data_IF_503225901412
#
_entry.id   IF_503225901412
#
_cell.length_a   1.000
_cell.length_b   1.000
_cell.length_c   1.000
_cell.angle_alpha   90.00
_cell.angle_beta   90.00
_cell.angle_gamma   90.00
#
_symmetry.space_group_name_H-M   'P 1'
#
loop_
_entity.id
_entity.type
_entity.pdbx_description
1 polymer ?
#
# COMPACT_ATOMS: atom_id res chain seq x y z
N UNK A 1 18.81 25.50 13.56
CA UNK A 1 18.09 25.90 13.22
C UNK A 1 17.82 25.39 11.65
N UNK A 2 19.40 25.15 10.93
CA UNK A 2 19.50 24.77 9.64
C UNK A 2 19.28 23.61 8.88
N UNK A 3 19.49 22.58 9.88
CA UNK A 3 19.10 21.39 10.11
C UNK A 3 17.31 20.90 10.25
N UNK A 4 17.00 21.40 11.33
CA UNK A 4 15.50 21.41 11.56
C UNK A 4 14.89 21.78 10.09
N UNK A 5 15.44 23.57 9.58
CA UNK A 5 14.43 23.37 8.19
C UNK A 5 14.84 22.52 6.95
N UNK A 6 15.73 22.47 7.07
CA UNK A 6 16.24 21.01 5.86
C UNK A 6 15.33 19.71 5.66
N UNK A 7 14.94 19.44 7.34
CA UNK A 7 14.04 18.15 7.51
C UNK A 7 12.89 18.26 7.04
N UNK A 8 11.96 19.97 7.38
CA UNK A 8 10.93 20.32 7.39
C UNK A 8 10.54 20.33 5.67
N UNK A 9 11.53 20.72 4.90
CA UNK A 9 11.47 20.80 3.62
C UNK A 9 11.59 19.77 2.97
N UNK A 10 12.85 18.78 3.85
CA UNK A 10 12.22 17.47 3.07
C UNK A 10 10.70 16.40 3.08
N UNK A 11 10.26 16.51 4.56
CA UNK A 11 9.08 16.31 4.50
C UNK A 11 7.81 17.04 3.64
N UNK A 12 8.09 18.58 3.68
CA UNK A 12 6.86 18.90 2.69
C UNK A 12 7.32 18.34 0.96
N UNK A 13 8.45 17.93 0.88
CA UNK A 13 8.15 17.76 -0.48
C UNK A 13 8.16 16.13 -0.44
N UNK A 14 8.16 15.15 0.14
CA UNK A 14 7.73 14.11 0.48
C UNK A 14 6.45 14.06 0.13
N UNK A 15 5.59 15.01 0.67
CA UNK A 15 4.55 15.26 0.63
C UNK A 15 3.81 15.15 -0.55
N UNK A 16 4.42 16.22 -1.05
CA UNK A 16 4.48 16.86 -2.17
C UNK A 16 4.43 15.81 -3.61
N UNK A 17 4.84 14.69 -3.50
CA UNK A 17 5.24 13.55 -4.79
C UNK A 17 4.13 12.61 -3.97
N UNK A 18 4.25 12.43 -2.73
CA UNK A 18 2.95 11.60 -2.55
C UNK A 18 1.59 12.37 -2.99
N UNK A 19 1.63 13.59 -2.72
CA UNK A 19 0.19 13.66 -3.16
C UNK A 19 0.58 13.83 -5.41
N UNK A 20 1.22 13.66 -5.70
CA UNK A 20 1.11 13.76 -7.16
C UNK A 20 1.06 12.08 -7.81
N UNK A 21 1.43 11.60 -7.07
CA UNK A 21 1.20 10.29 -6.95
C UNK A 21 0.07 9.10 -6.76
N UNK A 22 -0.88 10.29 -6.13
CA UNK A 22 -2.58 9.76 -5.60
C UNK A 22 -3.13 10.33 -6.88
N UNK A 23 -2.56 11.62 -7.72
CA UNK A 23 -3.22 12.02 -9.45
C UNK A 23 -2.57 10.74 -10.47
N UNK A 24 -1.88 9.72 -10.41
CA UNK A 24 -1.76 9.33 -11.18
C UNK A 24 -2.43 7.74 -11.33
N UNK A 25 -3.41 7.46 -12.37
CA UNK A 25 -4.74 6.12 -12.36
C UNK A 25 -3.66 5.27 -12.88
N UNK A 26 -4.28 3.74 -12.26
CA UNK A 26 -3.68 2.60 -12.94
C UNK A 26 -4.06 2.70 -14.42
N UNK A 27 -3.20 2.07 -15.47
CA UNK A 27 -3.52 2.01 -16.42
C UNK A 27 -4.64 1.16 -16.47
N UNK A 28 -5.74 1.21 -17.45
CA UNK A 28 -6.98 -0.09 -17.51
C UNK A 28 -8.42 0.22 -16.57
N UNK A 29 -8.54 1.28 -16.33
CA UNK A 29 -10.12 1.34 -15.23
C UNK A 29 -10.68 2.61 -15.74
N UNK A 30 -11.74 2.82 -15.64
CA UNK A 30 -13.19 3.04 -15.97
C UNK A 30 -13.54 3.37 -14.98
N UNK A 31 -13.04 5.40 -14.51
CA UNK A 31 -13.45 5.95 -13.76
C UNK A 31 -14.32 5.96 -13.19
N UNK A 32 -15.64 6.09 -14.13
CA UNK A 32 -16.53 6.28 -13.66
C UNK A 32 -17.55 5.01 -13.15
N UNK A 33 -16.95 3.98 -14.12
CA UNK A 33 -17.65 3.10 -13.39
C UNK A 33 -16.75 2.65 -11.23
N UNK A 34 -15.58 3.04 -11.54
CA UNK A 34 -14.70 3.08 -10.36
C UNK A 34 -15.51 4.37 -9.21
N UNK A 35 -16.06 5.73 -9.68
CA UNK A 35 -17.07 6.25 -8.68
C UNK A 35 -18.04 5.36 -9.02
N UNK A 36 -18.84 5.00 -9.40
CA UNK A 36 -20.52 4.55 -8.97
C UNK A 36 -20.56 3.18 -8.28
N UNK A 37 -19.10 2.63 -8.23
CA UNK A 37 -18.80 1.55 -7.51
C UNK A 37 -18.87 2.01 -6.03
N UNK A 38 -17.56 3.16 -5.70
CA UNK A 38 -17.53 3.95 -4.45
C UNK A 38 -18.89 4.88 -3.61
N UNK A 39 -19.89 5.22 -4.43
CA UNK A 39 -21.05 5.73 -4.25
C UNK A 39 -21.71 4.30 -3.61
N UNK A 40 -21.76 3.59 -4.10
CA UNK A 40 -22.92 2.21 -3.46
C UNK A 40 -21.84 1.89 -2.33
N UNK A 41 -20.50 1.96 -1.86
CA UNK A 41 -20.09 1.39 -0.93
C UNK A 41 -19.87 2.35 -0.32
N UNK A 42 -20.54 3.72 -0.29
CA UNK A 42 -20.31 4.80 0.91
C UNK A 42 -21.22 4.56 2.24
N UNK A 43 -19.93 4.69 3.28
CA UNK A 43 -20.04 4.24 4.55
C UNK A 43 -19.84 2.82 4.91
N UNK A 44 -19.38 2.17 3.99
CA UNK A 44 -19.05 0.98 4.13
C UNK A 44 -17.16 0.92 4.86
N UNK A 45 -16.69 -0.61 5.22
CA UNK A 45 -15.46 -0.13 5.34
C UNK A 45 -14.65 0.40 4.37
N UNK A 46 -15.01 -0.09 2.99
CA UNK A 46 -14.08 0.25 2.16
C UNK A 46 -14.02 2.44 2.29
N UNK A 47 -15.14 2.59 2.36
CA UNK A 47 -14.72 4.03 2.87
C UNK A 47 -13.68 4.63 3.70
N UNK A 48 -13.84 3.83 5.26
CA UNK A 48 -12.90 3.71 6.12
C UNK A 48 -11.31 3.33 5.25
N UNK A 49 -11.02 2.45 4.70
CA UNK A 49 -10.05 2.17 4.06
C UNK A 49 -9.56 3.24 3.04
N UNK A 50 -10.59 3.88 2.42
CA UNK A 50 -10.41 4.93 1.18
C UNK A 50 -9.98 6.35 2.28
N UNK A 51 -10.50 6.83 3.37
CA UNK A 51 -9.77 7.96 3.83
C UNK A 51 -8.15 7.80 4.43
N UNK A 52 -8.08 6.61 5.09
CA UNK A 52 -6.82 5.89 5.16
C UNK A 52 -5.83 6.16 3.72
N UNK A 53 -6.15 6.07 3.02
CA UNK A 53 -5.39 6.21 1.36
C UNK A 53 -5.19 7.04 0.68
N UNK A 54 -5.81 8.39 2.04
CA UNK A 54 -5.87 9.86 1.50
C UNK A 54 -6.70 10.10 -0.07
N UNK A 55 -7.45 9.43 -0.34
CA UNK A 55 -8.14 9.33 -1.77
C UNK A 55 -7.66 8.54 -2.76
N UNK A 56 -6.77 8.08 -2.63
CA UNK A 56 -5.48 7.21 -3.42
C UNK A 56 -6.13 6.21 -4.38
N UNK A 57 -7.46 5.63 -3.17
CA UNK A 57 -8.50 4.18 -3.90
C UNK A 57 -9.41 4.74 -4.05
N UNK A 58 -10.44 5.70 -4.14
CA UNK A 58 -11.19 6.24 -4.59
C UNK A 58 -10.40 6.46 -6.24
N UNK A 59 -10.14 7.31 -6.64
CA UNK A 59 -9.04 7.36 -7.84
C UNK A 59 -8.54 6.09 -8.50
N UNK A 60 -8.48 5.01 -7.59
CA UNK A 60 -7.32 4.03 -8.02
C UNK A 60 -5.78 4.38 -8.61
N UNK A 61 -5.26 5.45 -7.86
CA UNK A 61 -3.90 5.54 -8.05
C UNK A 61 -3.08 4.67 -8.32
N UNK A 62 -1.69 4.56 -8.15
CA UNK A 62 -0.74 3.65 -8.61
C UNK A 62 -0.24 3.42 -6.65
N UNK A 63 -1.17 4.91 -6.05
CA UNK A 63 -0.64 3.94 -4.82
C UNK A 63 -2.08 4.15 -3.71
N UNK A 64 -2.85 3.14 -4.29
CA UNK A 64 -4.59 2.87 -4.17
C UNK A 64 -4.17 1.88 -2.76
N UNK A 65 -3.27 1.05 -2.91
CA UNK A 65 -2.78 0.51 -1.69
C UNK A 65 -2.20 1.69 0.09
N UNK A 66 -1.94 2.39 -0.69
CA UNK A 66 -1.21 3.66 0.23
C UNK A 66 0.03 2.49 1.08
N UNK A 67 0.18 3.04 2.43
CA UNK A 67 1.32 2.23 3.30
C UNK A 67 0.51 0.91 3.91
N UNK A 68 -0.61 0.58 4.09
CA UNK A 68 -1.36 -0.47 4.55
C UNK A 68 -1.01 -1.60 4.61
N UNK A 69 -0.23 -2.04 3.35
CA UNK A 69 0.35 -3.45 3.48
C UNK A 69 1.62 -3.72 4.55
N UNK A 70 2.06 -2.25 4.40
CA UNK A 70 3.38 -2.47 5.22
C UNK A 70 3.03 -2.04 6.83
N UNK A 71 1.88 -1.42 7.42
CA UNK A 71 1.31 -1.52 8.64
C UNK A 71 0.79 -3.04 9.18
N UNK A 72 0.47 -3.46 8.52
CA UNK A 72 -0.13 -5.25 8.36
C UNK A 72 1.14 -5.83 8.70
N UNK A 73 2.16 -6.04 7.77
CA UNK A 73 3.40 -6.63 8.14
C UNK A 73 3.88 -6.34 8.93
N UNK A 74 3.95 -5.26 9.77
CA UNK A 74 5.10 -4.89 11.01
C UNK A 74 3.91 -5.24 12.25
N UNK A 75 2.78 -5.26 12.34
CA UNK A 75 1.97 -5.77 13.22
C UNK A 75 2.06 -7.25 13.22
N UNK A 76 2.20 -8.05 12.26
CA UNK A 76 2.23 -9.29 12.30
C UNK A 76 3.53 -9.92 12.62
N UNK A 77 4.55 -9.26 12.30
CA UNK A 77 5.93 -9.07 12.53
C UNK A 77 6.52 -8.82 14.33
N UNK A 78 5.13 -7.66 14.51
CA UNK A 78 5.70 -7.28 16.21
C UNK A 78 4.86 -8.61 16.73
N UNK A 79 3.77 -9.41 16.77
CA UNK A 79 3.03 -10.50 17.26
C UNK A 79 3.52 -11.64 17.07
N UNK A 80 4.62 -11.76 15.60
CA UNK A 80 5.38 -13.09 15.52
C UNK A 80 6.35 -12.91 16.46
N UNK A 81 6.69 -11.51 16.93
CA UNK A 81 8.14 -11.68 18.10
C UNK A 81 7.75 -11.91 19.11
N UNK A 82 6.54 -11.28 19.71
CA UNK A 82 5.98 -11.69 20.98
C UNK A 82 5.36 -13.30 20.82
N UNK A 83 5.50 -13.89 20.41
CA UNK A 83 4.68 -15.31 20.45
C UNK A 83 5.78 -16.54 19.88
N UNK A 84 6.59 -16.17 18.79
CA UNK A 84 7.97 -17.15 18.81
C UNK A 84 9.50 -16.78 19.68
N UNK A 85 9.88 -17.58 20.37
CA UNK A 85 10.88 -17.99 20.42
C UNK A 85 12.56 -17.40 19.66
N UNK A 86 12.01 -17.74 18.33
CA UNK A 86 13.53 -17.56 17.76
C UNK A 86 13.25 -16.03 17.69
N UNK A 87 12.50 -15.54 17.16
CA UNK A 87 12.07 -13.91 16.74
C UNK A 87 12.82 -13.18 17.90
N UNK A 88 11.67 -13.50 19.09
CA UNK A 88 12.38 -13.14 20.53
C UNK A 88 13.78 -12.77 20.67
N UNK A 89 14.55 -13.99 20.44
CA UNK A 89 15.93 -13.53 20.37
C UNK A 89 16.98 -13.13 19.35
N UNK A 90 16.48 -13.06 18.53
CA UNK A 90 16.62 -11.91 17.35
C UNK A 90 16.72 -10.37 18.14
N UNK A 91 15.28 -10.20 18.59
CA UNK A 91 14.69 -9.18 18.99
C UNK A 91 15.46 -8.26 19.83
N UNK A 92 15.98 -9.56 21.03
CA UNK A 92 17.15 -9.17 21.98
C UNK A 92 18.70 -8.44 21.61
N UNK A 93 18.86 -9.11 20.07
CA UNK A 93 20.40 -8.68 20.02
C UNK A 93 20.65 -6.76 19.67
N UNK A 94 19.45 -5.93 20.24
CA UNK A 94 19.97 -4.71 20.04
C UNK A 94 19.60 -4.47 18.63
N UNK A 95 20.23 -3.25 18.21
CA UNK A 95 19.97 -2.36 16.85
C UNK A 95 20.33 -3.95 15.87
N UNK A 96 21.42 -4.74 15.66
CA UNK A 96 21.09 -5.59 14.43
C UNK A 96 19.85 -6.71 14.70
N UNK A 97 19.64 -6.89 16.02
CA UNK A 97 18.32 -7.03 16.01
C UNK A 97 16.82 -6.54 15.08
N UNK A 98 17.04 -5.65 15.67
CA UNK A 98 16.08 -4.68 15.22
C UNK A 98 15.84 -4.36 13.41
N UNK A 99 17.17 -4.40 13.04
CA UNK A 99 17.47 -3.83 11.20
C UNK A 99 16.94 -5.38 10.89
N UNK A 100 17.16 -6.38 11.47
CA UNK A 100 16.73 -7.97 10.77
C UNK A 100 15.22 -8.30 11.05
N UNK A 101 14.49 -7.55 11.95
CA UNK A 101 13.09 -7.21 11.60
C UNK A 101 12.33 -6.40 10.91
N UNK A 102 12.99 -5.35 10.73
CA UNK A 102 12.48 -4.18 9.49
C UNK A 102 12.71 -5.40 8.09
N UNK A 103 13.53 -6.12 8.27
CA UNK A 103 13.95 -6.74 6.64
C UNK A 103 12.90 -7.41 6.50
N UNK A 104 12.59 -8.45 7.53
CA UNK A 104 11.59 -9.27 7.05
C UNK A 104 10.14 -8.87 7.34
N UNK A 105 9.97 -7.75 7.85
CA UNK A 105 8.74 -6.44 8.01
C UNK A 105 8.56 -6.30 6.29
N UNK A 106 9.77 -5.87 5.35
CA UNK A 106 9.92 -5.52 4.13
C UNK A 106 9.34 -6.49 3.39
N UNK A 107 10.19 -8.00 3.47
CA UNK A 107 9.70 -8.83 2.73
C UNK A 107 8.22 -9.26 2.59
N UNK A 108 7.83 -9.67 4.03
CA UNK A 108 6.04 -9.40 4.53
C UNK A 108 5.37 -8.63 4.04
N UNK A 109 5.78 -7.39 3.67
CA UNK A 109 4.82 -6.18 2.93
C UNK A 109 5.05 -6.61 1.33
N UNK A 110 5.82 -6.98 0.94
CA UNK A 110 6.06 -6.88 -0.79
C UNK A 110 5.31 -8.61 -1.24
N UNK A 111 5.20 -9.16 0.01
CA UNK A 111 3.92 -10.76 -0.01
C UNK A 111 2.90 -10.28 -0.46
N UNK A 112 2.68 -9.11 1.39
CA UNK A 112 0.98 -8.93 1.33
C UNK A 112 0.64 -7.90 0.44
N UNK A 113 1.23 -7.26 -0.29
CA UNK A 113 0.77 -6.14 -1.17
C UNK A 113 0.68 -7.06 -2.73
N UNK A 114 1.50 -7.86 -2.76
CA UNK A 114 0.93 -8.71 -4.21
C UNK A 114 0.03 -9.47 -3.89
N UNK A 115 -0.12 -10.24 -2.62
CA UNK A 115 -1.30 -11.05 -2.94
C UNK A 115 -2.81 -9.73 -2.35
N UNK A 116 -2.47 -8.92 -1.76
CA UNK A 116 -3.73 -7.99 -1.83
C UNK A 116 -4.02 -6.88 -3.28
N UNK A 117 -2.81 -6.42 -4.19
CA UNK A 117 -3.04 -6.25 -5.59
C UNK A 117 -3.95 -7.14 -6.05
N UNK A 118 -3.37 -8.43 -6.53
CA UNK A 118 -4.06 -9.38 -6.95
C UNK A 118 -5.67 -9.56 -6.86
N UNK A 119 -5.93 -9.99 -4.88
CA UNK A 119 -7.41 -9.92 -4.79
C UNK A 119 -7.82 -8.63 -5.72
N UNK A 120 -7.79 -7.62 -5.21
CA UNK A 120 -8.22 -5.74 -5.84
C UNK A 120 -8.59 -6.02 -7.20
N UNK A 121 -7.14 -6.70 -8.48
CA UNK A 121 -7.56 -6.72 -9.15
C UNK A 121 -8.45 -7.41 -10.18
N UNK A 122 -8.68 -8.70 -9.13
CA UNK A 122 -9.45 -9.92 -9.66
C UNK A 122 -11.10 -8.97 -9.48
N UNK A 123 -11.15 -8.68 -8.62
CA UNK A 123 -12.78 -8.14 -7.82
C UNK A 123 -12.32 -6.71 -8.96
N UNK A 124 -11.84 -6.08 -9.26
CA UNK A 124 -11.93 -5.40 -10.00
C UNK A 124 -12.63 -5.49 -11.49
N UNK A 125 -11.84 -6.85 -11.92
CA UNK A 125 -11.90 -7.21 -13.33
C UNK A 125 -14.02 -7.94 -13.51
N UNK A 126 -14.01 -8.45 -12.22
CA UNK A 126 -15.27 -9.31 -12.03
C UNK A 126 -16.72 -8.22 -11.70
N UNK A 127 -16.17 -6.89 -11.19
CA UNK A 127 -17.16 -5.85 -11.40
C UNK A 127 -17.31 -5.44 -12.69
N UNK A 128 -16.71 -5.47 -13.77
CA UNK A 128 -16.45 -4.95 -14.89
C UNK A 128 -16.07 -3.21 -14.53
N UNK A 129 -15.10 -3.39 -14.01
CA UNK A 129 -14.68 -1.57 -13.79
C UNK A 129 -13.43 -1.70 -14.31
N UNK A 130 -12.79 -2.71 -14.72
CA UNK A 130 -12.10 -2.95 -15.64
C UNK A 130 -12.03 -2.92 -17.27
N UNK A 131 -11.05 -1.95 -17.99
CA UNK A 131 -11.40 -1.57 -19.62
C UNK A 131 -11.47 -2.75 -20.34
N UNK A 132 -10.36 -3.52 -19.89
CA UNK A 132 -9.98 -4.87 -20.67
C UNK A 132 -10.02 -6.08 -19.53
N UNK A 133 -10.90 -6.95 -19.79
CA UNK A 133 -10.75 -8.40 -19.11
C UNK A 133 -9.32 -9.34 -19.60
N UNK A 134 -8.62 -9.30 -19.12
CA UNK A 134 -7.89 -10.23 -19.11
C UNK A 134 -6.36 -10.54 -18.57
N UNK A 135 -5.76 -11.63 -18.40
CA UNK A 135 -4.40 -11.96 -16.89
C UNK A 135 -3.41 -10.80 -17.43
N UNK A 136 -3.43 -9.96 -18.34
CA UNK A 136 -2.58 -8.85 -18.65
C UNK A 136 -3.14 -7.53 -17.99
N UNK A 137 -4.37 -7.20 -17.61
CA UNK A 137 -4.64 -6.54 -16.72
C UNK A 137 -4.45 -6.53 -15.25
N UNK A 138 -4.80 -7.75 -14.32
CA UNK A 138 -4.32 -8.04 -13.79
C UNK A 138 -2.62 -8.31 -13.24
N UNK A 139 -1.88 -9.13 -14.13
CA UNK A 139 -0.08 -9.11 -14.13
C UNK A 139 0.16 -7.04 -13.92
N UNK A 140 -0.32 -6.30 -14.87
CA UNK A 140 -0.09 -4.78 -14.68
C UNK A 140 -0.01 -4.15 -13.63
N UNK A 141 -1.83 -4.23 -12.91
CA UNK A 141 -2.64 -3.91 -11.99
C UNK A 141 -1.53 -4.14 -10.29
N UNK A 142 -1.05 -5.61 -10.54
CA UNK A 142 -0.35 -6.21 -9.60
C UNK A 142 1.25 -5.31 -9.33
N UNK A 143 1.56 -5.57 -10.24
CA UNK A 143 3.15 -4.44 -10.67
C UNK A 143 3.02 -2.90 -10.10
N UNK A 144 1.62 -2.49 -10.76
CA UNK A 144 1.44 -1.32 -10.58
C UNK A 144 1.32 -1.01 -8.96
N UNK A 145 0.76 -1.39 -8.23
CA UNK A 145 -0.27 -1.61 -7.12
C UNK A 145 1.27 -1.82 -6.08
N UNK A 146 1.98 -2.72 -6.51
CA UNK A 146 2.91 -3.28 -5.63
C UNK A 146 4.30 -1.97 -5.46
N UNK A 147 4.91 -1.81 -6.87
CA UNK A 147 5.82 -0.84 -6.89
C UNK A 147 5.04 0.35 -6.20
N UNK A 148 3.88 1.00 -6.08
CA UNK A 148 4.02 2.03 -5.54
C UNK A 148 3.82 2.12 -4.59
N UNK A 149 3.34 0.98 -3.50
CA UNK A 149 3.56 0.51 -2.24
C UNK A 149 4.84 0.40 -2.15
N UNK A 150 5.56 -0.31 -2.48
CA UNK A 150 6.99 -0.08 -2.23
C UNK A 150 8.34 1.05 -2.47
N UNK A 151 7.79 2.03 -3.48
CA UNK A 151 7.69 3.07 -3.09
C UNK A 151 7.82 4.14 -2.02
N UNK A 152 6.61 3.90 -1.81
CA UNK A 152 6.09 4.50 -0.41
C UNK A 152 6.85 4.13 1.28
N UNK A 153 6.90 2.81 1.00
CA UNK A 153 7.77 2.64 1.75
C UNK A 153 9.28 2.88 2.25
N UNK A 154 10.60 3.00 0.45
CA UNK A 154 10.92 3.55 0.83
C UNK A 154 11.77 4.89 1.21
#
# INVERSE_FOLDING_TARGET
MEELRKRLFFVFGAILVYRVGTYIPVPGINPAALASFFEQQSGTIIDMFNMFSGGALERFSILALGIMPYISASIIMQLMSATMPALKEIKKQGEAGRKKITQYTRYGTLGLATLQAGGVAVALQSQGIALYSGSGFVFSTIVTLVTGTMFLMW
#
